data_IF_117497589140
#
_entry.id   IF_117497589140
#
_cell.length_a   1.000
_cell.length_b   1.000
_cell.length_c   1.000
_cell.angle_alpha   90.00
_cell.angle_beta   90.00
_cell.angle_gamma   90.00
#
_symmetry.space_group_name_H-M   'P 1'
#
loop_
_entity.id
_entity.type
_entity.pdbx_description
1 polymer ?
#
# COMPACT_ATOMS: atom_id res chain seq x y z
N UNK A 1 7.20 -1.20 -24.93
CA UNK A 1 6.33 -1.81 -23.83
C UNK A 1 6.61 -3.36 -23.91
N UNK A 2 6.59 -3.90 -22.78
CA UNK A 2 6.75 -5.47 -22.57
C UNK A 2 5.09 -5.68 -23.05
N UNK A 3 5.09 -6.69 -24.24
CA UNK A 3 3.85 -7.32 -24.16
C UNK A 3 3.09 -8.11 -23.30
N UNK A 4 1.69 -8.16 -22.62
CA UNK A 4 1.36 -8.50 -21.66
C UNK A 4 1.15 -10.19 -21.58
N UNK A 5 1.28 -10.64 -22.55
CA UNK A 5 1.88 -12.10 -23.16
C UNK A 5 3.32 -12.87 -22.43
N UNK A 6 4.62 -11.68 -22.28
CA UNK A 6 5.29 -11.99 -22.28
C UNK A 6 5.44 -11.98 -20.46
N UNK A 7 4.58 -11.73 -19.94
CA UNK A 7 4.33 -11.03 -18.42
C UNK A 7 3.06 -12.07 -18.00
N UNK A 8 2.74 -12.46 -18.44
CA UNK A 8 1.44 -13.83 -17.80
C UNK A 8 1.24 -14.61 -19.13
N UNK A 9 0.95 -15.71 -17.87
CA UNK A 9 0.27 -17.02 -18.50
C UNK A 9 -0.64 -16.83 -18.47
N UNK A 10 -2.05 -16.81 -19.34
CA UNK A 10 -3.12 -16.81 -19.00
C UNK A 10 -4.04 -18.21 -18.72
N UNK A 11 -5.08 -18.21 -18.07
CA UNK A 11 -5.48 -19.24 -17.86
C UNK A 11 -4.49 -20.56 -17.56
N UNK A 12 -4.07 -20.57 -16.40
CA UNK A 12 -2.91 -21.46 -15.83
C UNK A 12 -3.53 -22.72 -15.80
N UNK A 13 -3.43 -23.75 -16.40
CA UNK A 13 -4.08 -25.09 -15.72
C UNK A 13 -2.99 -25.97 -14.55
N UNK A 14 -3.84 -27.37 -14.06
CA UNK A 14 -3.38 -27.94 -13.04
C UNK A 14 -4.09 -27.45 -11.84
N UNK A 15 -2.78 -27.75 -10.56
CA UNK A 15 -3.01 -27.45 -8.95
C UNK A 15 -2.65 -25.85 -8.82
N UNK A 16 -2.89 -25.24 -7.93
CA UNK A 16 -2.32 -23.84 -7.54
C UNK A 16 -0.77 -23.91 -7.49
N UNK A 17 -0.40 -22.87 -7.86
CA UNK A 17 0.80 -22.46 -7.46
C UNK A 17 1.67 -21.49 -7.41
N UNK A 18 2.93 -21.44 -6.63
CA UNK A 18 3.53 -19.70 -6.81
C UNK A 18 3.61 -19.04 -8.27
N UNK A 19 3.04 -17.49 -7.91
CA UNK A 19 3.31 -16.59 -8.80
C UNK A 19 1.61 -16.96 -9.86
N UNK A 20 0.78 -17.56 -9.45
CA UNK A 20 -0.62 -17.97 -9.70
C UNK A 20 -1.02 -16.27 -9.04
N UNK A 21 -2.26 -15.39 -9.93
CA UNK A 21 -3.30 -14.61 -9.93
C UNK A 21 -4.74 -15.22 -9.44
N UNK A 22 -5.36 -14.87 -8.65
CA UNK A 22 -7.14 -15.14 -8.25
C UNK A 22 -7.37 -14.16 -7.92
N UNK A 23 -8.44 -13.87 -8.25
CA UNK A 23 -9.35 -12.78 -8.09
C UNK A 23 -10.28 -13.75 -6.76
N UNK A 24 -11.00 -12.60 -6.09
CA UNK A 24 -12.39 -13.46 -4.84
C UNK A 24 -11.55 -13.64 -3.44
N UNK A 25 -10.15 -13.68 -3.50
CA UNK A 25 -9.46 -14.13 -1.90
C UNK A 25 -10.15 -13.53 -0.72
N UNK A 26 -10.02 -14.32 0.24
CA UNK A 26 -10.35 -13.39 1.12
C UNK A 26 -9.49 -12.25 1.82
N UNK A 27 -9.77 -11.11 2.64
CA UNK A 27 -9.13 -10.19 3.06
C UNK A 27 -9.90 -9.58 4.04
N UNK A 28 -9.00 -10.08 5.96
CA UNK A 28 -9.96 -10.44 7.18
C UNK A 28 -10.24 -9.31 7.57
N UNK A 29 -9.14 -8.01 7.19
CA UNK A 29 -9.18 -7.14 8.11
C UNK A 29 -9.47 -5.31 7.29
N UNK A 30 -9.59 -5.20 5.81
CA UNK A 30 -9.27 -4.34 5.21
C UNK A 30 -10.56 -3.36 5.10
N UNK A 31 -10.75 -2.65 4.53
CA UNK A 31 -12.18 -2.09 4.13
C UNK A 31 -11.48 -1.41 2.31
N UNK A 32 -10.98 -2.22 2.21
CA UNK A 32 -10.68 -2.20 0.90
C UNK A 32 -10.68 -3.55 -0.11
N UNK A 33 -12.00 -3.33 -0.99
CA UNK A 33 -12.34 -4.27 -2.00
C UNK A 33 -10.94 -4.44 -2.73
N UNK A 34 -9.77 -5.49 -2.40
CA UNK A 34 -9.07 -5.96 -2.53
C UNK A 34 -9.94 -7.03 -4.16
N UNK A 35 -9.62 -6.80 -5.16
CA UNK A 35 -10.26 -7.56 -6.18
C UNK A 35 -9.09 -8.78 -6.57
N UNK A 36 -8.19 -8.69 -6.62
CA UNK A 36 -6.79 -9.78 -6.78
C UNK A 36 -5.71 -9.82 -5.64
N UNK A 37 -5.35 -11.31 -5.61
CA UNK A 37 -4.62 -11.35 -4.96
C UNK A 37 -3.43 -12.45 -5.89
N UNK A 38 -1.79 -12.35 -5.68
CA UNK A 38 -0.74 -13.07 -6.03
C UNK A 38 -0.36 -14.10 -4.94
N UNK A 39 0.14 -15.04 -5.22
CA UNK A 39 0.19 -16.17 -4.52
C UNK A 39 1.97 -16.23 -4.71
N UNK A 40 2.37 -16.42 -3.63
CA UNK A 40 3.81 -16.13 -3.04
C UNK A 40 4.66 -17.27 -2.51
N UNK A 41 3.75 -18.55 -2.16
CA UNK A 41 4.08 -19.65 -1.57
C UNK A 41 5.14 -20.39 -1.98
N UNK A 42 6.00 -20.61 -2.18
CA UNK A 42 6.93 -21.45 -2.67
C UNK A 42 6.56 -22.74 -3.22
N UNK A 43 7.02 -23.08 -4.44
CA UNK A 43 6.46 -24.17 -6.12
C UNK A 43 6.69 -25.35 -4.70
N UNK A 44 7.94 -25.44 -3.90
CA UNK A 44 8.51 -26.76 -3.10
C UNK A 44 7.49 -27.47 -2.06
N UNK A 45 6.49 -26.13 -1.65
CA UNK A 45 5.53 -26.29 -0.88
C UNK A 45 4.25 -26.64 -1.32
N UNK A 46 4.06 -26.17 -2.23
CA UNK A 46 2.18 -26.76 -2.91
C UNK A 46 2.85 -28.37 -3.07
N UNK A 47 4.16 -29.29 -4.21
CA UNK A 47 4.18 -29.47 -4.57
C UNK A 47 4.24 -31.10 -3.75
N UNK A 48 4.71 -31.10 -2.57
CA UNK A 48 4.91 -31.49 -1.32
C UNK A 48 4.15 -31.89 -0.24
N UNK A 49 2.53 -30.93 -0.53
CA UNK A 49 1.53 -30.87 0.60
C UNK A 49 1.90 -30.51 1.61
N UNK A 50 3.15 -29.95 2.00
CA UNK A 50 4.30 -29.42 2.98
C UNK A 50 3.39 -28.12 4.50
N UNK A 51 2.60 -27.41 3.06
CA UNK A 51 2.43 -25.79 3.93
C UNK A 51 0.77 -26.36 3.82
N UNK A 52 -0.01 -26.49 5.02
CA UNK A 52 -1.38 -26.42 5.44
C UNK A 52 -1.90 -25.11 4.73
N UNK A 53 -1.13 -24.13 4.99
CA UNK A 53 -1.72 -22.54 4.24
C UNK A 53 -0.50 -22.14 3.40
N UNK A 54 -1.61 -20.98 2.25
CA UNK A 54 -0.42 -20.21 1.44
C UNK A 54 -0.32 -18.75 1.79
N UNK A 55 0.58 -18.39 1.38
CA UNK A 55 1.07 -16.94 1.38
C UNK A 55 0.38 -16.12 0.01
N UNK A 56 -0.07 -14.87 -0.16
CA UNK A 56 -0.59 -13.96 -1.35
C UNK A 56 -0.45 -12.85 -0.72
N UNK A 57 0.11 -11.46 -1.85
CA UNK A 57 -0.03 -10.00 -1.90
C UNK A 57 -0.96 -10.16 -2.35
N UNK A 58 -1.84 -8.44 -1.90
CA UNK A 58 -3.46 -7.97 -2.44
C UNK A 58 -2.72 -7.16 -3.63
N UNK A 59 -3.82 -7.14 -4.69
CA UNK A 59 -3.22 -6.20 -5.98
C UNK A 59 -4.04 -4.75 -5.71
N UNK A 60 -4.01 -3.67 -5.62
CA UNK A 60 -4.93 -2.78 -6.65
C UNK A 60 -5.14 -2.22 -7.88
N UNK A 61 -5.73 -1.77 -8.56
CA UNK A 61 -5.85 -1.14 -9.82
C UNK A 61 -5.01 0.23 -9.39
N UNK A 62 -3.62 0.66 -10.24
CA UNK A 62 -3.45 1.89 -10.43
C UNK A 62 -3.83 3.15 -9.78
N UNK A 63 -4.74 3.34 -10.34
CA UNK A 63 -5.53 4.74 -10.19
C UNK A 63 -6.12 4.70 -8.32
N UNK A 64 -6.71 3.43 -8.08
CA UNK A 64 -6.92 3.37 -6.39
C UNK A 64 -5.89 3.00 -6.06
N UNK A 65 -5.15 2.44 -6.06
CA UNK A 65 -3.81 2.93 -5.17
C UNK A 65 -3.25 4.40 -5.09
N UNK A 66 -3.18 4.89 -6.37
CA UNK A 66 -3.31 6.29 -5.95
C UNK A 66 -3.65 7.01 -5.13
N UNK A 67 -4.71 6.89 -5.28
CA UNK A 67 -6.02 7.54 -4.27
C UNK A 67 -5.92 7.65 -3.11
N UNK A 68 -5.89 5.90 -2.55
CA UNK A 68 -5.81 5.75 -1.25
C UNK A 68 -4.22 5.90 -0.61
N UNK A 69 -3.09 5.31 -1.21
CA UNK A 69 -1.97 5.52 -0.51
C UNK A 69 -0.91 6.87 -1.66
N UNK A 70 -1.23 6.69 -3.13
CA UNK A 70 -0.27 7.21 -3.23
C UNK A 70 -0.11 8.57 -3.15
N UNK A 71 -1.03 9.33 -3.27
CA UNK A 71 -1.10 11.03 -3.13
C UNK A 71 -0.90 11.05 -1.58
N UNK A 72 -1.34 10.24 -0.80
CA UNK A 72 -0.53 10.70 0.82
C UNK A 72 0.89 10.62 1.08
N UNK A 73 1.64 10.01 0.16
CA UNK A 73 2.76 10.15 0.09
C UNK A 73 3.65 10.98 -0.71
N UNK A 74 3.04 11.46 -1.72
CA UNK A 74 3.10 13.05 -2.36
C UNK A 74 3.10 14.08 -1.63
N UNK A 75 1.62 14.24 -1.04
CA UNK A 75 1.26 15.22 -0.25
C UNK A 75 2.12 15.25 1.39
N UNK A 76 2.92 14.56 1.82
CA UNK A 76 3.65 14.02 2.83
C UNK A 76 5.21 14.68 2.60
N UNK A 77 5.47 13.89 1.02
CA UNK A 77 6.78 15.17 0.90
C UNK A 77 6.69 16.64 0.43
N UNK A 78 5.15 17.04 0.28
CA UNK A 78 4.75 18.76 -0.25
C UNK A 78 4.71 19.27 1.09
N UNK A 79 4.20 18.42 2.46
CA UNK A 79 4.66 19.35 3.69
C UNK A 79 6.10 19.63 3.87
N UNK A 80 6.85 18.66 3.63
CA UNK A 80 8.06 18.35 3.73
C UNK A 80 8.33 19.83 3.21
N UNK A 81 8.35 19.83 1.96
CA UNK A 81 9.11 21.34 0.79
C UNK A 81 8.37 22.22 1.31
N UNK A 82 7.38 22.36 1.92
CA UNK A 82 6.37 23.51 2.54
C UNK A 82 7.05 23.94 4.02
N UNK A 83 7.31 23.15 4.36
CA UNK A 83 8.55 23.55 6.08
C UNK A 83 9.50 23.62 5.75
N UNK A 84 10.37 23.62 4.69
CA UNK A 84 11.86 24.00 4.14
C UNK A 84 11.74 25.53 3.85
N UNK A 85 10.51 25.57 2.86
CA UNK A 85 10.37 27.07 2.70
C UNK A 85 9.80 28.47 3.87
N UNK A 86 9.29 27.48 4.49
CA UNK A 86 9.20 28.42 5.68
C UNK A 86 10.66 28.45 6.49
N UNK A 87 11.68 27.81 7.00
CA UNK A 87 12.96 28.00 7.54
C UNK A 87 13.57 28.77 6.26
N UNK A 88 13.56 29.09 5.05
CA UNK A 88 14.14 29.42 3.95
C UNK A 88 13.62 31.34 4.32
N UNK A 89 12.96 31.31 4.84
CA UNK A 89 12.22 32.66 5.16
C UNK A 89 12.99 33.87 6.34
N UNK A 90 13.51 33.12 6.80
CA UNK A 90 15.16 34.02 7.39
C UNK A 90 14.08 34.76 8.57
N UNK A 91 12.85 34.48 9.03
CA UNK A 91 11.83 35.28 9.81
C UNK A 91 12.63 34.70 11.44
N UNK A 92 12.93 35.39 12.53
CA UNK A 92 12.39 34.71 13.41
C UNK A 92 11.49 35.21 14.20
N UNK A 93 10.32 33.90 13.91
CA UNK A 93 9.50 33.99 14.21
C UNK A 93 9.12 32.76 14.99
N UNK A 94 8.73 32.71 16.47
CA UNK A 94 8.71 31.60 16.86
C UNK A 94 7.26 30.87 16.31
N UNK A 95 6.51 31.23 15.58
CA UNK A 95 5.65 31.12 14.82
C UNK A 95 6.44 29.57 14.19
N UNK A 96 7.64 28.92 13.37
CA UNK A 96 7.79 27.82 13.21
C UNK A 96 7.64 26.06 14.26
N UNK A 97 8.26 26.91 15.52
CA UNK A 97 8.14 26.12 17.05
C UNK A 97 6.90 26.29 17.28
N UNK A 98 5.93 27.08 16.99
CA UNK A 98 4.75 26.95 17.35
C UNK A 98 4.19 25.61 16.84
N UNK A 99 4.08 25.86 15.42
CA UNK A 99 3.77 24.70 14.75
C UNK A 99 3.85 23.22 14.90
N UNK A 100 5.56 23.05 14.84
CA UNK A 100 5.76 21.70 15.53
C UNK A 100 5.69 20.97 16.61
N UNK A 101 5.01 22.03 17.52
CA UNK A 101 4.42 21.94 18.82
C UNK A 101 3.09 21.71 18.67
N UNK A 102 2.05 21.45 17.63
CA UNK A 102 0.30 21.54 17.55
C UNK A 102 -0.01 22.98 17.61
N UNK A 103 0.26 23.75 17.80
CA UNK A 103 -0.66 25.17 17.80
C UNK A 103 -1.18 25.43 16.81
N UNK A 104 -2.34 25.75 16.67
CA UNK A 104 -3.17 25.89 15.73
C UNK A 104 -2.98 26.95 14.57
N UNK A 105 -3.20 26.69 13.63
CA UNK A 105 -3.03 27.42 12.41
C UNK A 105 -3.20 29.43 12.20
N UNK A 106 -3.91 28.73 12.61
CA UNK A 106 -4.97 30.39 13.31
C UNK A 106 -4.51 31.16 13.52
N UNK A 107 -3.96 30.69 15.25
CA UNK A 107 -3.78 30.85 15.98
C UNK A 107 -2.05 31.80 15.83
N UNK A 108 -1.32 30.58 15.13
CA UNK A 108 0.06 31.29 14.61
C UNK A 108 0.08 32.38 13.40
N UNK A 109 -0.99 32.26 12.58
CA UNK A 109 -1.50 33.10 11.44
C UNK A 109 -1.53 34.79 12.60
N UNK A 110 -2.25 34.53 13.37
CA UNK A 110 -2.60 35.96 14.37
C UNK A 110 -1.50 37.08 15.07
N UNK A 111 -0.90 35.68 15.51
CA UNK A 111 0.18 36.13 16.57
C UNK A 111 1.57 36.96 15.59
N UNK A 112 1.69 35.96 14.54
CA UNK A 112 2.56 36.58 13.40
C UNK A 112 2.18 37.79 12.49
N UNK A 113 0.30 37.59 12.30
CA UNK A 113 0.26 39.16 11.73
C UNK A 113 0.31 40.62 12.67
N UNK A 114 -0.09 40.19 14.04
CA UNK A 114 0.18 41.31 14.87
C UNK A 114 1.85 41.53 14.98
N UNK A 115 2.80 40.47 14.93
CA UNK A 115 4.02 40.88 15.36
C UNK A 115 4.09 41.93 14.06
N UNK A 116 4.22 41.24 12.89
CA UNK A 116 4.96 41.75 11.87
C UNK A 116 4.18 43.16 11.06
N UNK A 117 2.51 43.27 11.27
CA UNK A 117 1.79 43.80 10.39
C UNK A 117 1.20 44.79 11.70
N UNK A 118 2.02 44.90 12.29
CA UNK A 118 1.53 46.10 13.78
C UNK A 118 1.18 47.31 13.06
N UNK A 119 0.58 47.68 14.14
CA UNK A 119 -0.10 49.77 13.39
C UNK A 119 0.91 50.75 12.84
N UNK A 120 2.00 50.27 12.35
CA UNK A 120 3.25 51.25 11.83
C UNK A 120 3.23 51.27 10.74
N UNK A 121 4.12 51.91 9.72
CA UNK A 121 4.16 51.43 8.52
C UNK A 121 5.08 50.82 8.22
N UNK A 122 4.78 49.43 7.74
CA UNK A 122 5.59 48.23 7.16
C UNK A 122 5.97 48.36 5.79
N UNK A 123 7.47 48.06 5.80
CA UNK A 123 7.75 47.91 4.16
C UNK A 123 7.06 46.76 3.70
N UNK A 124 7.07 46.95 2.46
CA UNK A 124 6.61 46.37 0.87
C UNK A 124 7.38 45.08 1.18
N UNK A 125 8.18 44.94 1.81
CA UNK A 125 8.79 43.65 1.74
C UNK A 125 8.34 42.85 2.81
N UNK A 126 8.17 43.23 4.16
CA UNK A 126 7.32 42.38 4.76
C UNK A 126 6.35 41.70 4.47
N UNK A 127 5.68 43.10 3.87
CA UNK A 127 4.24 42.48 3.66
C UNK A 127 4.13 41.33 2.59
N UNK A 128 5.24 41.28 1.90
CA UNK A 128 5.37 40.04 0.64
C UNK A 128 5.87 39.31 1.75
N UNK A 129 6.68 39.23 2.93
CA UNK A 129 7.41 37.80 3.73
C UNK A 129 6.00 37.06 4.60
N UNK A 130 5.08 38.02 5.10
CA UNK A 130 4.03 37.89 5.92
C UNK A 130 3.03 36.80 4.54
N UNK A 131 2.33 37.74 3.41
CA UNK A 131 2.05 37.07 2.11
C UNK A 131 2.14 35.50 1.57
N UNK A 132 3.62 35.11 1.52
CA UNK A 132 4.54 34.27 1.94
C UNK A 132 4.22 33.33 2.80
N UNK A 133 4.49 33.78 4.15
CA UNK A 133 4.29 32.75 5.51
C UNK A 133 2.89 32.00 5.35
N UNK A 134 1.73 33.27 4.96
CA UNK A 134 0.70 32.87 5.06
C UNK A 134 -0.24 32.13 4.09
N UNK A 135 1.02 31.66 2.96
CA UNK A 135 0.19 31.02 1.70
C UNK A 135 0.40 29.72 2.51
N UNK A 136 2.30 29.47 2.75
CA UNK A 136 2.34 28.76 3.08
C UNK A 136 2.40 27.64 4.49
N UNK A 137 1.58 28.23 5.11
CA UNK A 137 1.01 28.14 6.11
C UNK A 137 -0.19 27.04 5.76
N UNK A 138 -1.02 28.37 5.13
CA UNK A 138 -2.54 27.72 4.76
C UNK A 138 -2.22 26.22 3.30
N UNK A 139 -1.68 26.33 3.29
CA UNK A 139 -1.18 25.09 2.01
C UNK A 139 -1.16 23.97 2.87
N UNK A 140 -0.06 23.60 3.98
CA UNK A 140 -0.25 22.88 4.93
C UNK A 140 -1.50 22.46 5.50
N UNK A 141 -2.39 23.51 5.88
CA UNK A 141 -3.54 23.30 6.78
C UNK A 141 -4.08 22.27 5.64
N UNK A 142 -4.37 23.00 4.49
CA UNK A 142 -4.92 22.58 3.25
C UNK A 142 -4.79 20.47 3.15
N UNK A 143 -3.55 20.68 2.82
CA UNK A 143 -2.90 19.37 2.92
C UNK A 143 -3.17 18.42 3.93
N UNK A 144 -3.19 18.81 5.12
CA UNK A 144 -3.43 18.05 6.39
C UNK A 144 -4.77 17.58 6.29
N UNK A 145 -5.80 18.50 6.14
CA UNK A 145 -7.16 18.55 6.04
C UNK A 145 -7.76 17.82 4.96
N UNK A 146 -7.16 17.53 3.48
CA UNK A 146 -7.21 16.49 2.70
C UNK A 146 -6.66 15.40 2.99
N UNK A 147 -5.61 14.96 3.84
CA UNK A 147 -4.84 14.06 4.14
C UNK A 147 -5.82 12.95 5.14
N UNK A 148 -6.36 13.82 5.89
CA UNK A 148 -7.37 13.38 7.12
C UNK A 148 -8.63 12.54 6.56
N UNK A 149 -9.33 13.14 4.89
CA UNK A 149 -10.04 12.15 4.26
C UNK A 149 -9.70 10.78 4.21
N UNK A 150 -8.61 10.40 4.34
CA UNK A 150 -8.13 8.70 3.75
C UNK A 150 -8.38 8.74 2.29
N UNK A 151 -9.29 8.55 1.55
CA UNK A 151 -9.39 8.66 -0.06
C UNK A 151 -8.94 10.09 -0.45
N UNK A 152 -7.81 10.40 -1.26
CA UNK A 152 -7.68 11.50 -2.40
C UNK A 152 -8.08 11.59 -3.74
N UNK A 153 -9.09 12.71 -4.04
CA UNK A 153 -9.40 12.26 -5.48
C UNK A 153 -8.17 13.33 -6.17
N UNK A 154 -8.10 12.76 -7.34
CA UNK A 154 -6.70 13.31 -8.19
C UNK A 154 -7.16 14.45 -8.04
N UNK A 155 -8.24 15.11 -8.55
CA UNK A 155 -8.21 16.57 -8.90
C UNK A 155 -8.24 17.45 -7.46
N UNK A 156 -8.26 16.85 -6.41
CA UNK A 156 -7.89 17.49 -5.29
C UNK A 156 -6.34 17.37 -4.87
N UNK A 157 -5.83 16.40 -5.18
CA UNK A 157 -4.44 16.27 -5.15
C UNK A 157 -3.36 17.43 -6.04
N UNK A 158 -4.12 17.61 -7.21
CA UNK A 158 -3.67 18.52 -8.51
C UNK A 158 -3.30 19.77 -8.14
N UNK A 159 -4.45 19.98 -7.13
CA UNK A 159 -4.85 21.76 -7.00
C UNK A 159 -3.39 21.80 -5.45
N UNK A 160 -3.19 21.09 -5.13
CA UNK A 160 -1.74 21.01 -3.62
C UNK A 160 -0.52 20.87 -4.15
N UNK A 161 -0.27 19.89 -5.57
CA UNK A 161 0.79 18.98 -6.05
C UNK A 161 0.93 19.44 -6.58
N UNK A 162 2.17 19.79 -7.36
CA UNK A 162 2.91 20.38 -8.50
C UNK A 162 2.92 18.63 -9.73
N UNK A 163 2.23 18.46 -10.83
CA UNK A 163 2.04 17.71 -11.58
C UNK A 163 3.23 17.01 -11.55
N UNK A 164 4.32 17.36 -12.13
CA UNK A 164 5.34 16.87 -12.39
C UNK A 164 5.98 15.52 -11.18
N UNK A 165 5.83 16.26 -9.98
CA UNK A 165 5.84 15.30 -8.98
C UNK A 165 5.02 13.74 -8.63
N UNK A 166 3.81 14.09 -9.42
CA UNK A 166 2.78 13.28 -9.55
C UNK A 166 3.51 12.51 -10.56
N UNK A 167 3.85 12.46 -11.37
CA UNK A 167 4.70 12.07 -13.28
C UNK A 167 5.45 11.01 -12.14
N UNK A 168 6.43 12.05 -11.47
CA UNK A 168 7.44 11.61 -10.96
C UNK A 168 7.46 10.00 -10.22
N UNK A 169 6.65 9.99 -9.35
CA UNK A 169 5.73 9.28 -8.30
C UNK A 169 5.29 8.01 -9.24
N UNK A 170 4.66 8.64 -9.80
CA UNK A 170 4.30 7.58 -11.02
C UNK A 170 4.68 6.54 -12.01
N UNK A 171 6.08 7.27 -12.12
CA UNK A 171 7.17 6.82 -13.29
C UNK A 171 7.91 6.00 -12.10
N UNK A 172 8.19 5.92 -11.11
CA UNK A 172 9.24 5.44 -9.99
C UNK A 172 7.96 3.53 -9.40
N UNK A 173 6.94 3.97 -9.77
CA UNK A 173 6.39 2.91 -9.44
C UNK A 173 6.29 1.67 -10.88
N UNK A 174 6.10 2.74 -11.98
CA UNK A 174 5.76 1.69 -12.88
C UNK A 174 7.36 1.50 -13.19
N UNK A 175 8.38 1.51 -12.89
CA UNK A 175 9.86 1.39 -12.76
C UNK A 175 10.36 0.32 -11.97
N UNK A 176 9.45 0.04 -10.95
CA UNK A 176 9.28 -1.27 -9.80
C UNK A 176 10.47 -0.28 -9.09
N UNK A 177 10.67 1.43 -8.98
CA UNK A 177 11.62 1.66 -8.31
C UNK A 177 11.31 2.16 -6.40
N UNK A 178 9.88 1.53 -6.11
CA UNK A 178 9.75 1.59 -5.17
C UNK A 178 9.56 0.33 -4.75
N UNK A 179 10.54 0.35 -3.38
CA UNK A 179 11.14 -1.26 -2.71
C UNK A 179 9.46 -2.17 -2.46
N UNK A 180 8.41 -1.40 -1.36
CA UNK A 180 7.58 -2.25 -1.34
C UNK A 180 6.27 -2.13 -2.45
N UNK A 181 6.62 -1.60 -3.42
CA UNK A 181 5.32 -2.05 -4.34
C UNK A 181 5.79 -2.75 -5.77
N UNK A 182 5.20 -3.27 -6.29
CA UNK A 182 4.99 -3.87 -7.49
C UNK A 182 4.28 -3.97 -8.83
N UNK A 183 4.19 -2.79 -9.95
CA UNK A 183 3.67 -3.27 -10.68
C UNK A 183 3.45 -3.72 -11.64
N UNK A 184 2.17 -3.92 -12.30
CA UNK A 184 1.73 -5.41 -13.35
C UNK A 184 1.40 -4.58 -14.12
N UNK A 185 1.83 -4.66 -15.39
CA UNK A 185 0.79 -4.06 -16.67
C UNK A 185 -0.87 -4.82 -16.81
N UNK A 186 -1.45 -4.30 -17.83
CA UNK A 186 -2.98 -4.50 -17.48
C UNK A 186 -2.57 -5.85 -18.61
N UNK A 187 -3.98 -6.64 -18.85
CA UNK A 187 -4.02 -7.81 -19.27
C UNK A 187 -5.42 -7.82 -19.89
N UNK A 188 -5.91 -7.24 -20.52
CA UNK A 188 -7.43 -7.30 -21.24
C UNK A 188 -7.41 -8.29 -22.60
N UNK A 189 -9.02 -9.06 -22.02
CA UNK A 189 -9.99 -8.99 -21.20
C UNK A 189 -9.67 -8.95 -19.38
N UNK A 190 -9.04 -9.79 -19.20
CA UNK A 190 -8.88 -10.28 -17.87
C UNK A 190 -8.25 -9.10 -16.74
N UNK A 191 -7.42 -8.25 -17.14
CA UNK A 191 -7.19 -7.45 -15.96
C UNK A 191 -7.04 -5.78 -16.74
N UNK A 192 -7.89 -5.02 -16.91
CA UNK A 192 -8.36 -3.95 -18.07
C UNK A 192 -7.55 -3.15 -17.60
N UNK A 193 -6.87 -2.60 -16.17
CA UNK A 193 -6.71 -1.80 -15.73
C UNK A 193 -4.91 -2.23 -15.16
N UNK A 194 -3.96 -1.90 -15.10
CA UNK A 194 -2.42 -1.68 -14.71
C UNK A 194 -3.01 -2.28 -13.13
N UNK A 195 -2.32 -2.85 -12.37
CA UNK A 195 -2.17 -3.44 -10.99
C UNK A 195 -0.66 -3.00 -10.13
N UNK A 196 -1.17 -3.02 -9.02
CA UNK A 196 0.24 -2.88 -7.88
C UNK A 196 -0.14 -3.68 -6.92
N UNK A 197 1.15 -4.37 -6.91
CA UNK A 197 1.34 -5.47 -5.39
C UNK A 197 1.47 -4.55 -4.30
N UNK A 198 0.85 -4.52 -2.90
CA UNK A 198 1.43 -4.39 -1.83
C UNK A 198 2.10 -5.34 -1.28
N UNK A 199 3.65 -5.35 -1.29
CA UNK A 199 4.33 -5.96 -0.70
C UNK A 199 4.62 -6.31 0.62
N UNK A 200 4.40 -5.38 1.36
CA UNK A 200 4.27 -5.43 2.83
C UNK A 200 2.71 -6.01 3.65
N UNK A 201 1.88 -6.25 2.54
CA UNK A 201 0.36 -6.96 3.02
C UNK A 201 0.66 -8.36 2.39
N UNK A 202 1.09 -9.37 3.60
CA UNK A 202 1.13 -10.86 3.31
C UNK A 202 0.44 -11.44 3.66
N UNK A 203 -0.95 -11.95 2.99
CA UNK A 203 -1.92 -12.94 3.64
C UNK A 203 -1.62 -14.06 3.79
N UNK A 204 -2.71 -14.92 4.38
CA UNK A 204 -2.34 -16.42 4.79
C UNK A 204 -4.31 -17.08 4.79
N UNK A 205 -3.97 -17.62 3.70
CA UNK A 205 -5.32 -19.05 4.06
C UNK A 205 -5.01 -20.36 3.94
N UNK A 206 -6.01 -21.22 4.30
CA UNK A 206 -5.55 -22.99 4.29
C UNK A 206 -5.58 -23.15 2.63
N UNK A 207 -4.88 -24.10 2.64
CA UNK A 207 -4.53 -24.70 0.77
C UNK A 207 -6.16 -25.46 0.39
N UNK A 208 -7.01 -26.19 1.67
CA UNK A 208 -7.71 -26.85 1.30
C UNK A 208 -9.06 -25.61 0.83
N UNK A 209 -9.22 -24.12 0.84
CA UNK A 209 -9.86 -22.96 0.39
C UNK A 209 -9.25 -23.00 -1.38
N UNK A 210 -7.84 -22.77 -1.66
CA UNK A 210 -7.84 -23.16 -3.26
C UNK A 210 -8.29 -23.94 -4.04
N UNK A 211 -8.01 -25.47 -3.19
CA UNK A 211 -8.10 -26.90 -3.80
C UNK A 211 -9.90 -26.52 -4.17
N UNK A 212 -10.51 -26.09 -2.67
CA UNK A 212 -12.09 -26.15 -3.20
C UNK A 212 -12.62 -25.46 -4.47
N UNK A 213 -11.56 -23.99 -4.45
CA UNK A 213 -12.07 -23.51 -5.24
C UNK A 213 -11.67 -23.88 -6.76
N UNK A 214 -10.25 -24.24 -6.88
CA UNK A 214 -9.83 -24.63 -8.13
C UNK A 214 -10.72 -26.12 -8.72
N UNK A 215 -11.41 -27.17 -7.90
CA UNK A 215 -12.48 -28.12 -8.39
C UNK A 215 -13.70 -28.14 -8.40
N UNK A 216 -14.18 -26.81 -7.95
CA UNK A 216 -15.63 -25.85 -8.33
C UNK A 216 -15.77 -25.43 -9.47
N UNK A 217 -16.71 -26.12 -10.11
CA UNK A 217 -17.17 -25.55 -11.65
C UNK A 217 -17.75 -24.74 -12.18
N UNK A 218 -18.37 -24.16 -11.10
CA UNK A 218 -19.32 -22.85 -11.13
C UNK A 218 -19.60 -22.56 -9.71
N UNK A 219 -20.29 -21.39 -9.56
CA UNK A 219 -20.78 -20.62 -8.79
C UNK A 219 -21.82 -21.43 -7.59
N UNK A 220 -22.62 -22.38 -8.28
CA UNK A 220 -23.71 -23.24 -7.61
C UNK A 220 -22.93 -24.24 -6.87
N UNK A 221 -21.90 -24.80 -7.45
CA UNK A 221 -20.84 -26.29 -6.92
C UNK A 221 -19.87 -25.43 -5.69
N UNK A 222 -19.52 -24.25 -5.67
CA UNK A 222 -18.52 -23.22 -5.25
C UNK A 222 -19.68 -23.18 -4.06
N UNK A 223 -21.05 -22.32 -4.08
CA UNK A 223 -21.46 -22.40 -2.92
C UNK A 223 -22.22 -23.93 -1.75
N UNK A 224 -22.84 -24.52 -2.53
CA UNK A 224 -22.63 -26.02 -2.28
C UNK A 224 -21.14 -26.42 -1.17
N UNK A 225 -19.99 -26.16 -1.55
CA UNK A 225 -18.56 -26.24 -1.07
C UNK A 225 -18.54 -26.22 0.20
N UNK A 226 -18.99 -24.10 -0.21
CA UNK A 226 -18.60 -23.51 1.24
C UNK A 226 -19.36 -23.97 2.11
N UNK A 227 -21.15 -23.87 1.59
CA UNK A 227 -21.99 -24.93 2.88
C UNK A 227 -21.52 -26.05 3.48
N UNK A 228 -20.87 -27.20 2.74
CA UNK A 228 -20.43 -28.53 3.02
C UNK A 228 -19.02 -28.11 4.13
N UNK A 229 -18.33 -26.98 4.09
CA UNK A 229 -17.00 -26.65 4.72
C UNK A 229 -17.25 -25.48 5.71
N UNK A 230 -18.09 -25.14 5.92
CA UNK A 230 -18.15 -22.95 6.70
C UNK A 230 -18.11 -24.14 8.08
N UNK A 231 -18.82 -25.04 8.44
CA UNK A 231 -18.49 -25.54 10.33
C UNK A 231 -16.44 -25.98 10.29
N UNK A 232 -16.02 -26.65 9.59
CA UNK A 232 -14.64 -26.56 9.54
C UNK A 232 -13.72 -25.74 9.68
N UNK A 233 -14.18 -24.51 8.88
CA UNK A 233 -13.12 -23.40 8.38
C UNK A 233 -14.38 -21.97 8.17
N UNK A 234 -14.25 -21.04 8.97
CA UNK A 234 -14.66 -20.10 8.78
C UNK A 234 -14.19 -19.15 7.55
N UNK A 235 -13.46 -18.89 7.08
CA UNK A 235 -13.40 -18.85 5.55
C UNK A 235 -14.01 -18.48 4.58
N UNK A 236 -14.78 -19.89 4.99
CA UNK A 236 -16.12 -20.36 3.62
C UNK A 236 -17.53 -19.20 3.75
N UNK A 237 -17.59 -18.72 5.37
CA UNK A 237 -18.56 -18.28 5.76
C UNK A 237 -18.37 -16.65 5.07
N UNK A 238 -17.03 -15.82 4.97
CA UNK A 238 -16.75 -14.85 4.90
C UNK A 238 -16.92 -14.47 3.55
N UNK A 239 -16.62 -15.81 2.26
CA UNK A 239 -15.82 -15.51 1.21
C UNK A 239 -17.37 -16.02 0.43
N UNK A 240 -18.31 -14.76 -0.23
CA UNK A 240 -19.43 -15.31 -0.68
C UNK A 240 -19.37 -15.80 -2.32
N UNK A 241 -18.03 -15.02 -3.13
CA UNK A 241 -17.83 -15.09 -4.15
C UNK A 241 -16.35 -15.75 -4.24
N UNK A 242 -17.07 -16.81 -5.28
CA UNK A 242 -15.73 -17.89 -5.91
C UNK A 242 -14.27 -17.08 -6.11
N UNK A 243 -13.20 -18.01 -5.81
CA UNK A 243 -12.13 -17.59 -6.51
C UNK A 243 -11.59 -18.30 -7.89
N UNK A 244 -11.33 -16.93 -8.51
CA UNK A 244 -10.96 -17.87 -9.72
C UNK A 244 -9.78 -17.70 -10.12
N UNK A 245 -8.78 -18.33 -10.65
CA UNK A 245 -7.08 -18.51 -11.02
C UNK A 245 -7.53 -17.67 -12.50
N UNK A 246 -6.98 -16.65 -12.64
CA UNK A 246 -7.56 -15.62 -14.06
C UNK A 246 -5.77 -15.88 -14.59
N UNK A 247 -4.89 -15.86 -13.96
CA UNK A 247 -3.52 -15.60 -14.67
C UNK A 247 -2.16 -16.43 -13.67
N UNK A 248 -1.09 -16.28 -14.50
CA UNK A 248 0.00 -16.86 -13.82
C UNK A 248 1.23 -15.48 -14.12
N UNK A 249 2.52 -15.21 -13.14
CA UNK A 249 3.40 -14.89 -13.32
C UNK A 249 4.38 -15.37 -14.20
N UNK A 250 4.82 -15.35 -14.97
CA UNK A 250 5.77 -15.70 -16.14
C UNK A 250 7.57 -15.42 -15.37
N UNK A 251 8.68 -16.39 -15.77
CA UNK A 251 9.69 -16.03 -15.50
C UNK A 251 10.24 -15.10 -16.30
N UNK A 252 10.88 -14.16 -16.14
CA UNK A 252 11.80 -13.91 -14.83
C UNK A 252 10.89 -12.98 -13.90
N UNK A 253 9.51 -12.53 -14.31
CA UNK A 253 9.30 -11.50 -13.50
C UNK A 253 8.78 -11.58 -12.09
N UNK A 254 8.53 -13.39 -11.78
CA UNK A 254 7.49 -13.90 -10.86
C UNK A 254 9.25 -13.81 -10.09
N UNK A 255 10.97 -14.28 -10.60
CA UNK A 255 12.56 -14.34 -9.52
C UNK A 255 12.05 -13.19 -9.10
N UNK A 256 12.12 -11.68 -9.97
CA UNK A 256 12.34 -10.57 -9.77
C UNK A 256 11.29 -10.30 -8.46
N UNK A 257 10.07 -10.56 -8.71
CA UNK A 257 9.32 -10.13 -7.41
C UNK A 257 9.86 -11.03 -6.28
N UNK A 258 10.04 -12.16 -6.34
CA UNK A 258 9.99 -12.86 -4.88
C UNK A 258 11.26 -12.39 -4.42
N UNK A 259 12.38 -12.09 -5.13
CA UNK A 259 13.60 -11.63 -4.98
C UNK A 259 13.37 -9.90 -3.65
N UNK A 260 12.40 -9.32 -4.51
CA UNK A 260 11.68 -8.14 -3.74
C UNK A 260 11.49 -8.20 -2.07
N UNK A 261 9.97 -9.35 -2.29
CA UNK A 261 9.35 -9.89 -1.40
C UNK A 261 10.57 -10.19 -0.04
N UNK A 262 11.60 -11.50 -0.65
CA UNK A 262 12.66 -11.21 0.29
C UNK A 262 13.33 -10.53 0.91
N UNK A 263 13.78 -9.21 0.05
CA UNK A 263 14.77 -8.45 0.20
C UNK A 263 13.87 -7.45 1.37
N UNK A 264 12.69 -7.25 1.30
CA UNK A 264 12.00 -6.56 2.75
C UNK A 264 11.84 -7.45 3.86
N UNK A 265 11.91 -8.38 3.76
CA UNK A 265 11.69 -9.32 5.35
C UNK A 265 13.00 -9.90 5.77
N UNK A 266 13.77 -9.69 4.61
CA UNK A 266 15.34 -10.13 5.31
C UNK A 266 15.56 -9.36 6.48
N UNK A 267 15.53 -9.65 7.98
CA UNK A 267 15.94 -8.60 8.54
C UNK A 267 17.34 -9.55 9.35
N UNK A 268 18.29 -8.78 9.85
CA UNK A 268 19.61 -9.51 10.08
C UNK A 268 19.09 -10.39 11.22
N UNK A 269 19.96 -11.56 11.68
CA UNK A 269 19.65 -12.75 12.88
C UNK A 269 20.08 -11.80 13.82
N UNK A 270 19.00 -12.49 14.96
CA UNK A 270 18.93 -12.31 16.24
C UNK A 270 20.01 -13.78 16.98
N UNK A 271 20.74 -13.25 17.91
CA UNK A 271 21.40 -14.58 17.97
C UNK A 271 20.62 -15.96 18.78
N UNK A 272 20.81 -16.89 18.79
CA UNK A 272 19.68 -18.36 19.62
C UNK A 272 20.07 -17.51 20.97
N UNK A 273 18.33 -18.13 21.76
CA UNK A 273 18.57 -18.01 23.28
C UNK A 273 19.47 -19.05 24.09
N UNK A 274 19.95 -18.59 24.68
CA UNK A 274 20.51 -20.30 25.64
C UNK A 274 19.78 -21.11 26.26
N UNK A 275 20.75 -22.36 25.65
CA UNK A 275 20.01 -23.37 26.11
C UNK A 275 19.24 -23.19 27.67
N UNK A 276 19.62 -22.60 28.77
CA UNK A 276 19.18 -22.41 30.28
C UNK A 276 18.31 -22.01 30.37
N UNK A 277 17.85 -21.03 29.00
CA UNK A 277 16.59 -20.34 28.91
C UNK A 277 15.04 -21.40 28.18
N UNK A 278 15.68 -21.98 27.76
CA UNK A 278 14.78 -23.12 26.71
C UNK A 278 14.29 -24.43 27.53
N UNK A 279 15.12 -24.83 28.28
CA UNK A 279 15.39 -25.56 29.47
C UNK A 279 14.14 -25.06 30.79
N UNK A 280 14.76 -24.32 31.28
CA UNK A 280 13.61 -23.01 31.70
C UNK A 280 12.24 -23.15 31.51
N UNK A 281 11.68 -22.51 30.52
CA UNK A 281 10.77 -22.55 30.13
C UNK A 281 10.07 -23.98 29.79
N UNK A 282 10.43 -24.43 28.57
CA UNK A 282 10.17 -26.59 28.62
C UNK A 282 9.74 -26.82 30.40
N UNK A 283 11.01 -26.61 31.06
CA UNK A 283 10.50 -27.20 33.00
C UNK A 283 8.69 -26.53 33.31
N UNK A 284 9.04 -25.91 33.16
CA UNK A 284 7.43 -24.49 33.34
C UNK A 284 6.55 -25.15 32.76
N UNK A 285 5.99 -25.97 31.55
CA UNK A 285 5.20 -25.87 31.17
C UNK A 285 4.87 -27.80 31.67
N UNK A 286 5.41 -28.35 32.10
CA UNK A 286 5.37 -29.75 32.81
C UNK A 286 4.87 -29.45 34.16
#
# INVERSE_FOLDING_TARGET
>A
MISPKRYYMLMPSGEPTQGDIWTNLPYPTFNIAFKIGLLITPRCDFAHEKAKVFSYVPALDFDTYLERFGYSRILSEEINRQHNALKDLDVDLPSFSLMEIGVPVTEVLRKTRAELLGPNEVSTKTKAHFAKFEKVVTTIKDIKRLMAKGTIAKNEAVELIRQKDILRHSEMIVRNQISDLHFMPSCPPVIEKPLILLLRYVFTCQIEFLTAANRSVNDEDWNRTCRQLEDRMEIFRLCHLKPDRILRLRSPYLESLMSRIAFLYLRVGVPDFPKSEYDNFLGALQ
#
